data_IF_740800464123
#
_entry.id   IF_740800464123
#
_cell.length_a   1.000
_cell.length_b   1.000
_cell.length_c   1.000
_cell.angle_alpha   90.00
_cell.angle_beta   90.00
_cell.angle_gamma   90.00
#
_symmetry.space_group_name_H-M   'P 1'
#
loop_
_entity.id
_entity.type
_entity.pdbx_description
1 polymer ?
#
# COMPACT_ATOMS: atom_id res chain seq x y z
N UNK A 1 -0.55 36.21 4.69
CA UNK A 1 0.10 35.50 3.60
C UNK A 1 1.69 35.37 4.23
N UNK A 2 2.14 34.25 5.01
CA UNK A 2 3.08 33.90 5.09
C UNK A 2 3.95 33.20 4.28
N UNK A 3 4.86 34.26 4.18
CA UNK A 3 5.68 33.70 3.14
C UNK A 3 6.54 32.16 3.35
N UNK A 4 6.36 31.82 2.38
CA UNK A 4 7.44 30.66 2.52
C UNK A 4 9.36 30.60 2.16
N UNK A 5 9.58 30.32 3.23
CA UNK A 5 10.87 30.25 3.36
C UNK A 5 11.71 29.70 1.92
N UNK A 6 12.43 30.61 1.28
CA UNK A 6 13.05 30.14 0.52
C UNK A 6 14.56 29.57 1.16
N UNK A 7 14.43 27.92 0.08
CA UNK A 7 15.43 27.49 0.46
C UNK A 7 16.73 28.03 -0.15
N UNK A 8 17.56 29.03 0.81
CA UNK A 8 19.09 29.22 1.11
C UNK A 8 19.91 28.71 -0.07
N UNK A 9 20.87 29.21 -0.35
CA UNK A 9 22.03 28.78 -1.00
C UNK A 9 23.23 27.80 -0.12
N UNK A 10 22.48 28.24 1.42
CA UNK A 10 23.51 27.43 2.65
C UNK A 10 23.19 25.75 2.33
N UNK A 11 21.99 25.55 1.99
CA UNK A 11 22.11 24.29 1.57
C UNK A 11 23.34 22.99 0.61
N UNK A 12 23.52 24.02 -0.24
CA UNK A 12 24.86 23.66 -1.03
C UNK A 12 25.96 23.02 -0.61
N UNK A 13 25.90 23.20 0.62
CA UNK A 13 27.26 22.78 1.31
C UNK A 13 27.65 21.23 2.22
N UNK A 14 26.06 20.70 2.48
CA UNK A 14 26.01 19.75 3.30
C UNK A 14 26.27 18.41 2.68
N UNK A 15 26.89 17.53 4.06
CA UNK A 15 27.66 16.21 3.17
C UNK A 15 26.61 14.99 3.04
N UNK A 16 25.43 15.58 3.14
CA UNK A 16 24.17 14.34 2.82
C UNK A 16 22.93 15.10 2.08
N UNK A 17 22.95 15.53 0.82
CA UNK A 17 21.35 16.30 0.56
C UNK A 17 20.42 15.66 0.62
N UNK A 18 19.99 14.33 0.74
CA UNK A 18 18.99 13.92 1.28
C UNK A 18 18.60 13.57 2.45
N UNK A 19 19.68 13.94 3.34
CA UNK A 19 19.45 14.31 5.14
C UNK A 19 18.43 16.06 5.36
N UNK A 20 19.75 17.04 4.22
CA UNK A 20 19.02 18.42 4.05
C UNK A 20 17.48 18.47 3.99
N UNK A 21 17.20 17.32 2.37
CA UNK A 21 15.96 17.80 1.82
C UNK A 21 14.89 17.19 3.06
N UNK A 22 15.20 15.50 3.58
CA UNK A 22 13.91 15.25 4.57
C UNK A 22 13.76 16.43 6.05
N UNK A 23 15.25 17.04 6.11
CA UNK A 23 15.00 17.90 7.51
C UNK A 23 14.38 19.41 6.58
N UNK A 24 14.06 19.60 5.76
CA UNK A 24 13.15 20.83 5.01
C UNK A 24 12.09 19.76 4.64
N UNK A 25 11.78 18.78 4.32
CA UNK A 25 10.63 18.55 4.41
C UNK A 25 9.79 18.33 5.82
N UNK A 26 10.28 18.00 6.41
CA UNK A 26 9.28 18.18 7.90
C UNK A 26 9.46 19.74 8.09
N UNK A 27 10.13 20.21 7.97
CA UNK A 27 10.26 22.00 8.60
C UNK A 27 8.72 22.82 7.54
N UNK A 28 8.24 22.01 6.92
CA UNK A 28 7.25 22.55 5.50
C UNK A 28 6.41 21.95 5.65
N UNK A 29 6.31 20.39 6.46
CA UNK A 29 5.08 19.71 6.53
C UNK A 29 3.86 20.17 7.11
N UNK A 30 2.53 20.42 6.61
CA UNK A 30 1.66 20.89 7.23
C UNK A 30 0.10 20.42 7.18
N UNK A 31 0.38 19.10 7.26
CA UNK A 31 -0.06 17.97 7.16
C UNK A 31 0.06 16.79 8.87
N UNK A 32 -0.70 15.81 9.46
CA UNK A 32 -0.58 15.50 9.86
C UNK A 32 -0.11 14.06 9.90
N UNK A 33 -0.62 13.54 9.21
CA UNK A 33 -0.17 12.03 8.59
C UNK A 33 -0.22 11.70 6.83
N UNK A 34 -0.09 10.53 6.63
CA UNK A 34 0.01 10.14 5.01
C UNK A 34 -0.45 8.57 5.27
N UNK A 35 -1.31 8.35 4.69
CA UNK A 35 -1.89 6.95 4.19
C UNK A 35 -2.31 6.79 2.76
N UNK A 36 -1.15 5.59 2.67
CA UNK A 36 -1.41 5.02 1.36
C UNK A 36 -2.85 3.73 1.34
N UNK A 37 -3.30 3.96 1.03
CA UNK A 37 -4.76 3.46 0.82
C UNK A 37 -5.27 2.61 -0.25
N UNK A 38 -4.18 2.37 -1.05
CA UNK A 38 -4.62 1.48 -2.47
C UNK A 38 -4.56 0.41 -1.82
N UNK A 39 -5.10 -0.44 -2.67
CA UNK A 39 -5.20 -1.99 -2.85
C UNK A 39 -4.13 -2.97 -2.40
N UNK A 40 -3.99 -3.94 -1.87
CA UNK A 40 -2.61 -4.60 -1.98
C UNK A 40 -2.07 -4.54 -3.32
N UNK A 41 -1.00 -5.11 -3.98
CA UNK A 41 -0.87 -5.54 -4.84
C UNK A 41 -0.73 -4.69 -6.34
N UNK A 42 -1.29 -2.60 -5.69
CA UNK A 42 -1.14 -1.60 -6.69
C UNK A 42 0.19 -0.90 -6.23
N UNK A 43 1.08 -1.62 -5.76
CA UNK A 43 2.70 -0.87 -5.47
C UNK A 43 2.68 -0.31 -3.97
N UNK A 44 1.85 -0.40 -3.34
CA UNK A 44 1.87 -0.04 -1.71
C UNK A 44 3.39 -0.30 -1.33
N UNK A 45 4.04 -1.20 -1.63
CA UNK A 45 5.45 -1.33 -0.82
C UNK A 45 6.65 -0.17 -1.39
N UNK A 46 6.09 -0.67 -2.45
CA UNK A 46 7.02 0.97 -3.55
C UNK A 46 6.68 2.45 -2.99
N UNK A 47 5.88 2.30 -2.41
CA UNK A 47 5.17 3.91 -1.94
C UNK A 47 5.77 4.06 -0.65
N UNK A 48 5.55 3.15 0.25
CA UNK A 48 6.37 2.79 1.43
C UNK A 48 7.92 3.14 0.95
N UNK A 49 8.49 2.54 0.35
CA UNK A 49 9.59 2.98 0.41
C UNK A 49 10.02 4.15 -0.15
N UNK A 50 9.20 5.17 -1.08
CA UNK A 50 9.38 6.70 -1.18
C UNK A 50 9.17 7.35 0.23
N UNK A 51 8.28 7.28 0.67
CA UNK A 51 7.39 7.84 1.86
C UNK A 51 9.04 7.53 2.62
N UNK A 52 9.38 6.27 3.25
CA UNK A 52 10.51 6.20 4.39
C UNK A 52 11.83 6.53 3.40
N UNK A 53 12.16 6.65 2.57
CA UNK A 53 13.21 6.41 2.35
C UNK A 53 13.89 7.72 1.42
N UNK A 54 12.73 8.65 1.01
CA UNK A 54 13.09 9.65 0.08
C UNK A 54 12.22 11.14 1.30
N UNK A 55 11.13 11.18 2.07
CA UNK A 55 10.14 11.79 2.78
C UNK A 55 11.26 11.84 4.19
N UNK A 56 11.75 10.51 4.43
CA UNK A 56 12.12 10.51 5.82
C UNK A 56 10.97 9.80 7.07
N UNK A 57 10.25 9.54 6.43
CA UNK A 57 8.62 9.16 7.42
C UNK A 57 8.79 8.23 8.07
N UNK A 58 8.58 8.31 9.33
CA UNK A 58 8.32 7.05 10.22
C UNK A 58 7.11 6.36 9.90
N UNK A 59 7.83 4.70 9.06
CA UNK A 59 6.62 3.89 8.64
C UNK A 59 6.62 2.55 9.15
N UNK A 60 5.95 1.97 9.76
CA UNK A 60 5.77 0.61 9.91
C UNK A 60 4.83 0.11 9.39
N UNK A 61 4.89 -1.79 8.72
CA UNK A 61 4.13 -2.24 7.19
C UNK A 61 3.38 -3.44 8.62
N UNK A 62 3.84 -3.69 9.76
CA UNK A 62 3.22 -5.24 10.41
C UNK A 62 2.59 -4.94 11.42
N UNK A 63 2.02 -3.72 11.80
CA UNK A 63 1.37 -3.09 12.73
C UNK A 63 -0.50 -3.59 11.99
N UNK A 64 -0.90 -3.44 10.95
CA UNK A 64 -2.59 -3.52 10.53
C UNK A 64 -2.37 -5.37 10.92
N UNK A 65 -2.19 -6.23 11.01
CA UNK A 65 -1.94 -8.02 11.59
C UNK A 65 -2.47 -8.07 13.01
N UNK A 66 -1.76 -7.34 13.68
CA UNK A 66 -1.55 -7.01 15.55
C UNK A 66 -2.84 -6.91 15.55
N UNK A 67 -3.03 -5.44 14.75
CA UNK A 67 -4.87 -4.83 15.52
C UNK A 67 -5.85 -5.03 14.71
N UNK A 68 -5.90 -6.44 13.97
CA UNK A 68 -7.31 -6.37 12.44
C UNK A 68 -8.10 -6.71 13.12
N UNK A 69 -8.53 -7.27 14.36
CA UNK A 69 -9.41 -7.78 15.21
C UNK A 69 -10.07 -6.80 16.25
N UNK A 70 -9.11 -5.58 16.35
CA UNK A 70 -9.74 -4.53 17.09
C UNK A 70 -10.41 -3.94 16.45
N UNK A 71 -9.97 -3.83 15.52
CA UNK A 71 -10.18 -2.90 14.03
C UNK A 71 -11.61 -3.27 13.59
N UNK A 72 -11.84 -4.85 13.53
CA UNK A 72 -13.17 -5.23 13.00
C UNK A 72 -14.22 -5.06 13.70
N UNK A 73 -13.99 -5.05 15.12
CA UNK A 73 -14.67 -4.84 16.30
C UNK A 73 -15.19 -3.27 16.27
N UNK A 74 -14.34 -2.32 15.71
CA UNK A 74 -15.01 -1.22 15.67
C UNK A 74 -14.17 -0.36 17.29
N UNK A 75 -12.87 -1.04 17.59
CA UNK A 75 -11.96 -0.75 17.96
C UNK A 75 -10.30 -0.03 18.14
N UNK A 76 -10.45 1.26 17.93
CA UNK A 76 -9.10 1.52 16.95
C UNK A 76 -8.30 1.93 18.14
N UNK A 77 -8.16 2.13 19.39
CA UNK A 77 -7.70 2.60 20.03
C UNK A 77 -6.15 2.30 20.02
N UNK A 78 -5.65 0.86 19.99
CA UNK A 78 -4.57 0.25 19.62
C UNK A 78 -3.85 0.80 18.30
N UNK A 79 -4.76 0.37 17.14
CA UNK A 79 -4.05 1.53 15.84
C UNK A 79 -3.69 2.91 16.09
N UNK A 80 -4.45 3.88 16.91
CA UNK A 80 -4.78 5.26 16.79
C UNK A 80 -3.32 4.86 17.92
N UNK A 81 -2.93 4.56 18.88
CA UNK A 81 -1.78 4.44 19.45
C UNK A 81 -0.26 4.35 19.11
N UNK A 82 -0.48 2.91 18.25
CA UNK A 82 0.44 3.19 17.10
C UNK A 82 1.18 4.00 16.52
N UNK A 83 0.04 4.55 15.59
CA UNK A 83 -0.07 5.38 14.51
C UNK A 83 0.29 6.97 15.30
N UNK A 84 0.29 7.47 16.16
CA UNK A 84 0.95 8.45 16.73
C UNK A 84 2.23 8.42 16.95
N UNK A 85 3.34 7.76 16.40
CA UNK A 85 4.40 7.66 16.37
C UNK A 85 4.73 6.85 15.03
N UNK A 86 3.58 7.77 14.07
CA UNK A 86 4.12 6.72 12.55
C UNK A 86 3.61 8.04 11.96
N UNK A 87 4.35 8.70 10.83
CA UNK A 87 3.99 9.87 10.02
C UNK A 87 3.54 9.20 8.74
N UNK A 88 3.82 8.31 8.15
CA UNK A 88 3.19 6.95 7.18
C UNK A 88 2.67 6.28 7.82
N UNK A 89 1.61 5.34 7.26
CA UNK A 89 0.89 3.99 7.09
C UNK A 89 0.68 3.59 5.77
N UNK A 90 0.99 2.33 5.96
CA UNK A 90 0.09 1.92 4.29
C UNK A 90 -0.13 0.40 4.37
N UNK A 91 -0.95 -0.21 3.77
CA UNK A 91 -1.15 -1.49 3.75
C UNK A 91 -2.55 -2.12 4.87
N UNK A 92 -2.48 -2.89 5.75
CA UNK A 92 -3.53 -3.17 6.84
C UNK A 92 -3.57 -2.08 8.05
N UNK A 93 -4.50 -1.78 8.30
CA UNK A 93 -6.09 -1.99 7.64
C UNK A 93 -6.30 -0.73 6.52
N UNK A 94 -5.05 -0.06 6.59
CA UNK A 94 -5.61 1.00 5.01
C UNK A 94 -5.93 0.55 3.90
N UNK A 95 -5.52 -0.45 3.66
CA UNK A 95 -6.05 -0.97 2.38
C UNK A 95 -7.09 -2.17 2.13
N UNK A 96 -8.05 -1.87 3.55
CA UNK A 96 -9.36 -2.87 3.41
C UNK A 96 -10.23 -1.92 3.80
N UNK A 97 -11.32 -2.55 2.54
CA UNK A 97 -12.51 -1.66 2.74
C UNK A 97 -12.86 -0.06 2.78
N UNK A 98 -13.17 0.46 3.68
CA UNK A 98 -13.62 1.63 4.25
C UNK A 98 -13.00 2.08 5.27
N UNK A 99 -11.83 1.99 5.72
CA UNK A 99 -10.85 2.12 6.48
C UNK A 99 -10.11 3.54 6.91
N UNK A 100 -10.06 4.16 5.78
CA UNK A 100 -9.84 5.64 5.16
C UNK A 100 -10.97 6.11 5.89
N UNK A 101 -11.85 6.12 5.88
CA UNK A 101 -12.74 6.93 6.54
C UNK A 101 -12.65 7.17 7.85
N UNK A 102 -12.57 5.82 8.81
CA UNK A 102 -11.74 6.01 9.99
C UNK A 102 -10.59 6.18 10.11
N UNK A 103 -9.89 6.09 9.72
CA UNK A 103 -8.21 6.86 9.36
C UNK A 103 -8.01 8.46 9.01
N UNK A 104 -9.41 9.09 8.80
CA UNK A 104 -9.48 10.66 8.33
C UNK A 104 -9.98 11.48 9.85
N UNK A 105 -11.27 10.38 10.32
CA UNK A 105 -11.86 10.94 11.19
C UNK A 105 -10.89 10.96 12.48
N UNK A 106 -10.13 9.76 12.82
CA UNK A 106 -8.82 10.11 13.79
C UNK A 106 -8.31 10.63 13.61
N UNK A 107 -6.97 11.42 12.39
CA UNK A 107 -6.52 11.68 12.27
C UNK A 107 -6.75 12.84 11.52
N UNK A 108 -7.20 14.18 11.60
CA UNK A 108 -7.82 14.67 10.95
C UNK A 108 -6.17 15.68 10.07
N UNK A 109 -6.64 16.40 9.13
CA UNK A 109 -5.23 16.90 8.32
C UNK A 109 -4.52 16.05 8.02
N UNK A 110 -4.91 14.80 6.98
CA UNK A 110 -3.93 13.66 6.79
C UNK A 110 -3.79 14.06 5.16
N UNK A 111 -3.21 13.52 4.71
CA UNK A 111 -2.84 13.27 3.20
C UNK A 111 -2.98 11.77 2.89
N UNK A 112 -3.98 11.45 1.71
CA UNK A 112 -4.24 10.16 1.04
C UNK A 112 -3.44 9.62 0.05
N UNK A 113 -3.17 8.72 -0.30
CA UNK A 113 -2.24 8.41 -1.62
C UNK A 113 -2.98 6.83 -1.99
N UNK A 114 -3.87 6.98 -2.92
CA UNK A 114 -4.22 5.89 -4.06
C UNK A 114 -3.82 5.27 -4.89
N UNK A 115 -2.85 4.37 -4.58
CA UNK A 115 -2.10 3.63 -5.45
C UNK A 115 -3.16 2.84 -6.55
N UNK A 116 -3.01 3.21 -7.66
CA UNK A 116 -3.84 2.41 -8.56
C UNK A 116 -3.00 1.50 -9.89
N UNK A 117 -3.98 0.78 -10.20
CA UNK A 117 -3.27 -0.67 -11.18
C UNK A 117 -4.46 -0.77 -12.09
N UNK A 118 -4.10 -1.00 -13.22
CA UNK A 118 -5.17 -1.60 -14.63
C UNK A 118 -5.75 -3.14 -13.63
N UNK A 119 -7.50 -3.04 -13.53
CA UNK A 119 -7.99 -3.70 -13.28
C UNK A 119 -7.27 -5.42 -13.15
N UNK A 120 -7.41 -5.53 -14.44
CA UNK A 120 -6.87 -7.00 -14.92
C UNK A 120 -5.10 -7.49 -14.38
N UNK A 121 -4.41 -6.62 -14.72
CA UNK A 121 -3.33 -6.77 -14.11
C UNK A 121 -3.08 -6.41 -12.68
N UNK A 122 -4.24 -5.98 -12.15
CA UNK A 122 -4.05 -6.37 -10.74
C UNK A 122 -4.25 -7.62 -9.88
N UNK A 123 -5.74 -7.73 -10.74
CA UNK A 123 -6.14 -9.30 -10.48
C UNK A 123 -4.96 -10.01 -10.74
N UNK A 124 -4.51 -10.18 -11.70
CA UNK A 124 -3.34 -11.24 -11.94
C UNK A 124 -2.51 -11.13 -11.28
N UNK A 125 -1.33 -10.16 -10.59
CA UNK A 125 -1.07 -9.74 -9.62
C UNK A 125 -1.70 -10.42 -7.94
N UNK A 126 -2.45 -10.31 -7.83
CA UNK A 126 -3.62 -10.48 -6.75
C UNK A 126 -3.15 -11.70 -6.45
N UNK A 127 -4.02 -12.58 -7.63
CA UNK A 127 -3.83 -13.90 -7.63
C UNK A 127 -2.81 -14.96 -8.12
N UNK A 128 -1.70 -14.38 -8.23
CA UNK A 128 -0.37 -14.70 -8.28
C UNK A 128 0.61 -14.72 -6.65
N UNK A 129 0.05 -14.05 -6.21
CA UNK A 129 0.91 -13.50 -4.85
C UNK A 129 0.07 -14.49 -3.66
N UNK A 130 -1.61 -14.50 -3.85
CA UNK A 130 -2.70 -15.14 -2.94
C UNK A 130 -2.30 -17.08 -3.14
N UNK A 131 -2.25 -17.37 -4.49
CA UNK A 131 -1.86 -18.89 -4.44
C UNK A 131 -0.54 -19.15 -3.89
N UNK A 132 0.76 -18.35 -4.15
CA UNK A 132 1.97 -19.14 -3.95
C UNK A 132 1.91 -18.56 -2.06
N UNK A 133 1.56 -17.67 -1.68
CA UNK A 133 1.30 -17.45 -0.22
C UNK A 133 0.37 -17.90 0.84
N UNK A 134 -0.83 -18.01 0.25
CA UNK A 134 -2.34 -18.58 1.37
C UNK A 134 -2.58 -19.83 0.02
N UNK A 135 -3.14 -19.82 -1.06
CA UNK A 135 -4.10 -21.03 -1.44
C UNK A 135 -3.23 -22.34 -1.22
N UNK A 136 -2.09 -22.07 -1.93
CA UNK A 136 -0.84 -23.46 -2.21
C UNK A 136 -0.90 -23.98 -0.91
N UNK A 137 -0.20 -23.08 -0.01
CA UNK A 137 0.00 -23.69 1.85
C UNK A 137 -1.03 -24.46 2.20
N UNK A 138 -1.97 -23.73 2.06
CA UNK A 138 -3.60 -24.08 2.61
C UNK A 138 -3.83 -26.04 1.60
N UNK A 139 -3.73 -25.80 0.76
CA UNK A 139 -4.59 -27.11 -0.14
C UNK A 139 -3.76 -27.91 -0.35
N UNK A 140 -1.81 -27.80 -0.16
CA UNK A 140 -0.95 -28.76 0.37
C UNK A 140 -0.11 -28.60 1.33
N UNK A 141 -0.78 -28.39 2.53
CA UNK A 141 -0.25 -28.43 3.66
C UNK A 141 1.40 -29.19 3.94
N UNK A 142 1.73 -30.31 3.41
CA UNK A 142 2.68 -30.95 3.13
C UNK A 142 4.21 -30.63 2.88
N UNK A 143 4.00 -29.45 1.97
CA UNK A 143 4.67 -29.26 0.67
C UNK A 143 5.33 -28.00 1.11
N UNK A 144 5.39 -27.47 2.76
CA UNK A 144 5.95 -26.56 3.06
C UNK A 144 7.07 -27.08 4.52
N UNK A 145 7.85 -26.04 4.78
CA UNK A 145 9.06 -26.40 5.59
C UNK A 145 7.99 -25.63 6.82
N UNK A 146 8.25 -25.97 7.83
CA UNK A 146 7.58 -25.82 9.33
C UNK A 146 7.54 -23.95 9.66
N UNK A 147 7.99 -23.27 8.98
CA UNK A 147 7.59 -21.95 9.18
C UNK A 147 6.73 -21.46 8.81
N UNK A 148 5.82 -21.55 8.18
CA UNK A 148 4.78 -20.73 7.68
C UNK A 148 3.16 -22.08 8.34
N UNK A 149 3.44 -21.85 9.42
CA UNK A 149 1.78 -22.03 9.67
C UNK A 149 0.82 -21.38 9.55
N UNK A 150 -0.31 -21.29 8.40
CA UNK A 150 -1.66 -20.84 8.48
C UNK A 150 -2.10 -20.77 9.58
N UNK A 151 -1.91 -19.59 10.77
CA UNK A 151 -2.38 -19.54 11.85
C UNK A 151 -3.97 -18.93 11.72
N UNK A 152 -4.45 -19.07 12.13
CA UNK A 152 -6.04 -18.34 12.58
C UNK A 152 -6.04 -16.79 12.31
N UNK A 153 -5.00 -16.38 12.74
CA UNK A 153 -4.54 -14.86 12.05
C UNK A 153 -4.82 -14.58 10.41
N UNK A 154 -4.24 -15.42 9.64
CA UNK A 154 -4.44 -15.75 8.08
C UNK A 154 -6.09 -15.82 7.76
N UNK A 155 -6.77 -16.47 8.41
CA UNK A 155 -8.19 -17.04 7.84
C UNK A 155 -9.06 -15.67 8.27
N UNK A 156 -8.40 -14.96 9.79
CA UNK A 156 -9.32 -13.37 9.79
C UNK A 156 -8.89 -12.59 8.79
N UNK A 157 -7.70 -12.63 8.27
CA UNK A 157 -7.15 -11.72 7.35
C UNK A 157 -7.91 -11.73 6.03
N UNK A 158 -8.03 -13.20 5.49
CA UNK A 158 -9.05 -12.98 4.18
C UNK A 158 -10.28 -13.01 4.59
N UNK A 159 -11.19 -13.16 5.94
CA UNK A 159 -12.70 -12.98 5.95
C UNK A 159 -12.24 -11.08 5.84
N UNK A 160 -11.74 -9.88 6.13
CA UNK A 160 -11.68 -9.05 6.81
C UNK A 160 -11.41 -8.14 4.95
N UNK A 161 -10.37 -8.88 4.26
CA UNK A 161 -10.39 -8.70 3.19
C UNK A 161 -10.89 -9.04 1.75
N UNK A 162 -11.72 -9.92 1.94
CA UNK A 162 -12.40 -10.98 0.54
C UNK A 162 -13.38 -11.73 1.16
N UNK A 163 -14.64 -11.44 2.01
CA UNK A 163 -15.58 -12.63 2.27
C UNK A 163 -15.87 -13.76 1.43
N UNK A 164 -15.94 -13.60 0.08
CA UNK A 164 -16.03 -13.92 -1.19
C UNK A 164 -15.23 -15.15 -1.27
N UNK A 165 -13.82 -15.42 -0.75
CA UNK A 165 -12.69 -15.27 -1.15
C UNK A 165 -12.12 -17.34 -0.18
N UNK A 166 -13.55 -17.29 0.97
CA UNK A 166 -13.75 -18.30 1.57
C UNK A 166 -14.44 -19.50 1.14
N UNK A 167 -15.57 -19.02 0.29
CA UNK A 167 -16.67 -19.63 -0.47
C UNK A 167 -15.83 -20.59 -1.86
N UNK A 168 -14.80 -19.94 -2.51
CA UNK A 168 -13.49 -20.35 -3.70
C UNK A 168 -13.45 -21.49 -2.86
N UNK A 169 -12.21 -20.75 -1.84
CA UNK A 169 -11.43 -21.63 -0.91
C UNK A 169 -11.99 -22.93 -0.65
N UNK A 170 -12.84 -23.32 0.12
CA UNK A 170 -13.80 -24.25 0.55
C UNK A 170 -14.46 -24.95 -1.00
N UNK A 171 -14.88 -24.66 -1.50
CA UNK A 171 -15.05 -24.80 -3.03
C UNK A 171 -13.80 -25.49 -3.65
N UNK A 172 -12.71 -24.84 -3.67
CA UNK A 172 -11.15 -25.46 -4.57
C UNK A 172 -10.85 -26.75 -3.54
N UNK A 173 -11.27 -26.76 -2.09
CA UNK A 173 -10.62 -28.13 -1.46
C UNK A 173 -11.11 -29.29 -2.08
N UNK A 174 -12.26 -29.20 -1.99
CA UNK A 174 -13.34 -30.30 -2.68
C UNK A 174 -12.84 -30.79 -4.30
N UNK A 175 -12.35 -30.34 -5.29
CA UNK A 175 -11.82 -30.57 -6.37
C UNK A 175 -10.45 -31.49 -5.94
N UNK A 176 -10.31 -32.28 -7.26
CA UNK A 176 -8.82 -33.13 -7.21
C UNK A 176 -8.15 -32.29 -7.86
N UNK A 177 -6.47 -32.06 -7.83
CA UNK A 177 -5.90 -31.07 -9.01
C UNK A 177 -4.86 -32.04 -8.71
N UNK A 178 -4.13 -32.58 -10.24
CA UNK A 178 -3.37 -33.13 -10.31
C UNK A 178 -1.71 -32.25 -10.26
N UNK A 179 -2.27 -31.01 -10.67
CA UNK A 179 -0.66 -29.98 -10.54
C UNK A 179 -1.06 -28.74 -9.93
N UNK A 180 -0.29 -27.94 -9.43
CA UNK A 180 -0.13 -26.85 -9.02
C UNK A 180 -0.90 -25.80 -10.26
N UNK A 181 -0.28 -26.15 -11.48
CA UNK A 181 -0.52 -25.47 -12.79
C UNK A 181 -2.09 -25.75 -12.87
N UNK A 182 -2.55 -26.72 -12.74
CA UNK A 182 -4.07 -27.03 -12.96
C UNK A 182 -4.42 -26.69 -12.01
N UNK A 183 -4.51 -26.46 -10.42
CA UNK A 183 -5.24 -25.69 -9.59
C UNK A 183 -5.38 -24.31 -10.14
N UNK A 184 -4.41 -23.44 -10.61
CA UNK A 184 -4.11 -22.00 -10.50
C UNK A 184 -5.00 -21.58 -12.13
N UNK A 185 -4.63 -22.66 -12.53
CA UNK A 185 -5.45 -22.47 -14.42
C UNK A 185 -7.31 -22.41 -14.24
N UNK A 186 -7.48 -23.43 -13.48
CA UNK A 186 -8.96 -23.61 -12.65
C UNK A 186 -9.35 -22.45 -12.30
N UNK A 187 -8.77 -21.60 -10.64
CA UNK A 187 -8.90 -20.72 -10.42
C UNK A 187 -8.86 -19.76 -11.48
N UNK A 188 -8.46 -19.30 -12.40
CA UNK A 188 -8.28 -18.30 -13.65
C UNK A 188 -9.44 -18.26 -14.12
N UNK A 189 -9.86 -19.60 -14.29
CA UNK A 189 -11.11 -19.86 -15.14
C UNK A 189 -12.53 -20.02 -14.89
N UNK A 190 -12.56 -18.96 -13.47
CA UNK A 190 -13.39 -19.07 -12.76
C UNK A 190 -14.26 -17.54 -12.99
N UNK A 191 -15.03 -17.45 -13.97
CA UNK A 191 -15.28 -16.26 -14.91
C UNK A 191 -15.57 -15.17 -13.79
N UNK A 192 -16.86 -15.74 -12.59
CA UNK A 192 -17.71 -14.82 -11.83
C UNK A 192 -16.72 -14.59 -10.43
N UNK A 193 -15.91 -15.31 -10.51
CA UNK A 193 -14.51 -14.98 -9.15
C UNK A 193 -13.93 -13.96 -9.98
N UNK A 194 -13.59 -13.88 -10.56
CA UNK A 194 -12.48 -12.99 -11.39
C UNK A 194 -13.54 -11.49 -11.89
N UNK A 195 -14.60 -11.67 -12.19
CA UNK A 195 -15.27 -10.25 -11.90
C UNK A 195 -15.67 -10.02 -10.98
N UNK A 196 -16.48 -10.54 -10.16
CA UNK A 196 -16.57 -10.32 -8.10
C UNK A 196 -15.46 -9.38 -7.58
N UNK A 197 -14.15 -10.04 -8.30
CA UNK A 197 -12.92 -9.42 -7.43
C UNK A 197 -12.68 -8.15 -7.59
N UNK A 198 -12.63 -7.53 -9.61
CA UNK A 198 -12.12 -6.63 -10.24
C UNK A 198 -13.44 -6.19 -10.26
N UNK A 199 -14.64 -6.15 -9.98
CA UNK A 199 -15.61 -5.15 -9.42
C UNK A 199 -15.68 -4.25 -8.00
N UNK A 200 -15.31 -5.63 -7.03
CA UNK A 200 -14.87 -5.07 -5.80
C UNK A 200 -13.93 -3.89 -5.57
N UNK A 201 -12.80 -4.18 -6.33
CA UNK A 201 -11.40 -3.36 -6.77
C UNK A 201 -11.95 -1.76 -6.98
N UNK A 202 -13.24 -2.05 -8.11
CA UNK A 202 -13.35 -0.97 -8.66
C UNK A 202 -14.35 0.00 -7.67
N UNK A 203 -15.15 -0.95 -7.38
CA UNK A 203 -15.82 -0.11 -6.83
C UNK A 203 -15.47 0.85 -5.40
N UNK A 204 -14.32 -0.06 -4.95
CA UNK A 204 -13.77 0.44 -3.52
C UNK A 204 -12.73 1.76 -4.44
N UNK A 205 -12.44 2.23 -5.94
CA UNK A 205 -11.67 3.27 -6.20
C UNK A 205 -12.91 3.85 -6.04
N UNK A 206 -13.80 4.09 -6.73
CA UNK A 206 -15.20 4.59 -6.89
C UNK A 206 -15.42 5.66 -5.57
N UNK A 207 -15.61 4.51 -4.81
CA UNK A 207 -16.24 5.11 -3.21
C UNK A 207 -14.83 5.60 -2.20
N UNK A 208 -13.44 5.57 -2.89
CA UNK A 208 -12.57 6.42 -2.34
C UNK A 208 -12.74 8.10 -3.10
N UNK A 209 -12.58 8.01 -3.93
CA UNK A 209 -12.94 9.43 -5.46
C UNK A 209 -14.15 9.48 -4.86
N UNK A 210 -15.46 8.90 -4.78
CA UNK A 210 -16.77 9.97 -4.19
C UNK A 210 -16.63 10.55 -2.43
N UNK A 211 -15.67 9.94 -1.66
CA UNK A 211 -15.63 10.66 -0.58
C UNK A 211 -14.45 11.67 -0.32
N UNK A 212 -13.31 11.70 -0.99
CA UNK A 212 -12.41 12.62 -1.45
C UNK A 212 -13.27 13.83 -2.63
N UNK A 213 -14.56 13.48 -3.42
CA UNK A 213 -14.81 14.66 -4.18
C UNK A 213 -14.35 16.19 -4.23
N UNK A 214 -14.57 16.70 -2.92
CA UNK A 214 -14.58 18.28 -2.86
C UNK A 214 -13.59 18.17 -1.92
N UNK A 215 -12.61 17.37 -1.55
CA UNK A 215 -11.15 17.33 -0.72
C UNK A 215 -10.50 16.99 -1.56
N UNK A 216 -10.06 17.27 -2.94
CA UNK A 216 -9.34 16.63 -3.96
C UNK A 216 -7.66 17.17 -3.50
N UNK A 217 -7.43 18.02 -2.71
CA UNK A 217 -6.03 18.84 -2.07
C UNK A 217 -6.04 17.34 -1.24
N UNK A 218 -6.64 17.00 -0.55
CA UNK A 218 -6.07 15.46 0.27
C UNK A 218 -5.99 14.13 -0.02
N UNK A 219 -6.77 13.84 -1.11
CA UNK A 219 -6.11 12.75 -1.81
C UNK A 219 -5.22 12.80 -3.30
N UNK A 220 -4.67 11.74 -3.24
CA UNK A 220 -3.48 11.80 -4.39
C UNK A 220 -3.76 10.22 -5.13
N UNK A 221 -4.22 10.89 -6.47
CA UNK A 221 -4.11 9.17 -7.41
C UNK A 221 -2.88 9.19 -8.10
N UNK A 222 -1.98 7.35 -7.78
CA UNK A 222 -0.71 7.65 -8.62
C UNK A 222 -0.99 5.84 -9.30
N UNK A 223 -0.46 6.21 -9.99
CA UNK A 223 0.71 4.70 -10.42
C UNK A 223 1.85 4.93 -10.14
N UNK A 224 2.25 3.49 -9.27
CA UNK A 224 3.39 3.77 -8.84
C UNK A 224 4.72 3.62 -10.35
N UNK A 225 4.39 3.31 -11.48
CA UNK A 225 5.03 2.89 -12.76
C UNK A 225 4.89 4.66 -13.14
N UNK A 226 4.24 5.24 -13.03
CA UNK A 226 4.29 6.63 -13.48
C UNK A 226 6.02 7.25 -13.43
N UNK A 227 6.45 7.70 -14.30
CA UNK A 227 7.54 8.25 -14.26
C UNK A 227 7.77 9.70 -13.72
N UNK A 228 6.35 10.31 -13.50
CA UNK A 228 6.53 11.43 -13.25
C UNK A 228 5.63 11.36 -11.02
N UNK A 229 5.83 10.19 -10.80
CA UNK A 229 5.25 9.81 -9.46
C UNK A 229 6.14 10.97 -8.48
N UNK A 230 7.27 11.00 -8.48
CA UNK A 230 7.99 11.59 -7.49
C UNK A 230 7.73 13.63 -7.33
N UNK A 231 7.47 13.70 -8.67
CA UNK A 231 6.85 15.46 -9.10
C UNK A 231 5.48 15.17 -8.62
N UNK A 232 4.59 14.17 -8.80
CA UNK A 232 3.10 14.40 -8.36
C UNK A 232 3.37 14.28 -6.78
N UNK A 233 3.96 13.24 -5.58
CA UNK A 233 3.76 13.37 -4.63
C UNK A 233 5.00 15.01 -4.18
N UNK A 234 5.72 15.18 -4.60
CA UNK A 234 6.51 16.32 -4.41
C UNK A 234 5.18 17.71 -4.35
N UNK A 235 4.71 17.62 -5.28
CA UNK A 235 3.32 18.72 -5.45
C UNK A 235 2.18 18.80 -4.36
N UNK A 236 2.12 17.36 -3.98
CA UNK A 236 0.62 17.00 -3.34
C UNK A 236 1.17 17.37 -1.55
N UNK A 237 2.58 17.50 -1.52
CA UNK A 237 3.10 17.59 -0.17
C UNK A 237 3.44 19.33 -0.42
N UNK A 238 3.30 19.91 -0.67
CA UNK A 238 3.51 21.36 -1.54
C UNK A 238 4.92 21.57 -1.87
N UNK A 239 5.69 20.74 -2.15
CA UNK A 239 7.18 21.19 -2.33
C UNK A 239 7.38 21.20 -3.67
N UNK A 240 8.04 22.10 -4.25
CA UNK A 240 8.74 22.01 -5.43
C UNK A 240 8.51 20.80 -6.53
N UNK A 241 8.10 20.97 -7.78
CA UNK A 241 7.99 19.41 -8.42
C UNK A 241 9.21 19.11 -8.94
N UNK A 242 10.01 19.35 -8.95
CA UNK A 242 11.60 18.64 -9.09
C UNK A 242 12.95 19.01 -8.40
N UNK A 243 12.16 19.76 -6.78
CA UNK A 243 12.77 19.51 -5.81
C UNK A 243 13.74 18.04 -5.43
N UNK A 244 13.12 17.15 -5.93
CA UNK A 244 14.45 15.68 -5.83
C UNK A 244 13.02 14.56 -6.80
N UNK A 245 13.72 14.04 -7.35
CA UNK A 245 13.95 13.06 -8.26
C UNK A 245 14.42 11.76 -8.06
N UNK A 246 13.26 10.63 -8.02
CA UNK A 246 13.53 9.29 -7.72
C UNK A 246 12.51 8.65 -8.76
N UNK A 247 13.40 7.59 -9.26
CA UNK A 247 12.75 6.98 -10.23
C UNK A 247 12.93 5.29 -9.13
N UNK A 248 11.79 5.15 -8.79
CA UNK A 248 10.87 4.15 -7.92
C UNK A 248 11.32 2.90 -8.24
N UNK A 249 11.84 2.21 -7.44
CA UNK A 249 12.30 0.73 -7.71
C UNK A 249 11.05 0.00 -7.68
N UNK A 250 10.53 -0.30 -8.99
CA UNK A 250 9.10 -1.64 -9.01
C UNK A 250 9.80 -2.73 -8.38
N UNK A 251 9.03 -2.30 -6.71
CA UNK A 251 9.73 -4.03 -5.68
C UNK A 251 8.10 -5.26 -6.44
N UNK A 252 8.73 -5.89 -5.73
CA UNK A 252 7.60 -7.23 -5.83
C UNK A 252 7.28 -7.20 -7.89
N UNK A 253 8.19 -6.88 -8.52
CA UNK A 253 8.04 -7.60 -10.07
C UNK A 253 8.57 -9.08 -9.17
N UNK A 254 8.19 -10.44 -10.40
CA UNK A 254 8.58 -11.56 -9.83
C UNK A 254 9.23 -11.98 -9.59
N UNK A 255 10.85 -11.32 -10.02
CA UNK A 255 12.36 -11.33 -10.11
C UNK A 255 12.91 -11.00 -8.65
N UNK A 256 12.24 -12.48 -8.18
CA UNK A 256 13.73 -11.67 -6.65
C UNK A 256 14.90 -11.97 -6.88
N UNK A 257 15.64 -11.40 -6.78
CA UNK A 257 17.25 -10.70 -6.78
C UNK A 257 17.81 -9.81 -7.08
N UNK A 258 17.90 -8.52 -6.77
CA UNK A 258 18.59 -7.24 -7.15
C UNK A 258 18.81 -6.95 -5.94
N UNK A 259 19.31 -7.20 -4.95
CA UNK A 259 20.00 -5.70 -3.77
C UNK A 259 19.75 -4.48 -4.31
N UNK A 260 19.24 -3.82 -4.78
CA UNK A 260 18.80 -1.89 -5.38
C UNK A 260 19.00 -1.32 -4.25
N UNK A 261 19.98 -0.94 -3.98
CA UNK A 261 20.62 0.58 -3.11
C UNK A 261 19.16 1.70 -4.27
N UNK A 262 18.19 2.35 -3.00
CA UNK A 262 18.31 3.58 -3.56
C UNK A 262 19.33 4.59 -4.36
N UNK A 263 18.93 4.04 -5.44
CA UNK A 263 19.45 5.59 -6.67
C UNK A 263 18.60 6.98 -6.91
N UNK A 264 18.82 8.01 -6.08
CA UNK A 264 18.23 9.01 -6.06
C UNK A 264 19.42 10.18 -6.69
N UNK A 265 18.56 10.96 -7.59
CA UNK A 265 19.14 12.24 -8.12
C UNK A 265 18.40 13.23 -7.67
N UNK A 266 19.67 14.46 -7.13
CA UNK A 266 19.12 15.39 -6.84
C UNK A 266 19.61 16.58 -7.87
N UNK A 267 18.39 17.16 -8.24
CA UNK A 267 18.66 18.75 -9.27
C UNK A 267 18.76 19.33 -7.88
N UNK A 268 19.79 20.02 -8.20
CA UNK A 268 20.27 21.50 -7.88
C UNK A 268 19.39 22.84 -8.53
#
# INVERSE_FOLDING_TARGET
>A
EKQKPEMDSKYNNQKNPLCSFQKYFNSTKNFNKCFGIGANKTGTTSLNTICKGLYGMRSDQMLGVACIDEVLNGNYSTLKQHLNNHDFHQDLPASLNHYYIALDILFPNSKFILTLRDSNSWFKSFLDYYYESKIKPWIYPKSINNSFRISLKNEKWFRASWGQQLALLEHLKKCKFKTDEDLKYSILKIKSFRESCISAYENRITCIQTYFAEREKDLLQVQVSDPDLCKKINKFFGLPEDIITYKAPIKNSATRGSNNSLKYRLYY
#
